data_IF_066393944491
#
_entry.id   IF_066393944491
#
_cell.length_a   1.000
_cell.length_b   1.000
_cell.length_c   1.000
_cell.angle_alpha   90.00
_cell.angle_beta   90.00
_cell.angle_gamma   90.00
#
_symmetry.space_group_name_H-M   'P 1'
#
loop_
_entity.id
_entity.type
_entity.pdbx_description
1 polymer ?
#
# COMPACT_ATOMS: atom_id res chain seq x y z
N UNK A 1 -4.74 9.18 4.47
CA UNK A 1 -4.31 7.62 4.31
C UNK A 1 -3.64 7.61 5.73
N UNK A 2 -4.25 5.90 5.85
CA UNK A 2 -3.44 5.62 7.18
C UNK A 2 -2.63 5.00 6.48
N UNK A 3 -1.24 4.87 7.75
CA UNK A 3 0.26 4.71 7.21
C UNK A 3 0.72 4.25 8.97
N UNK A 4 1.54 3.14 9.04
CA UNK A 4 2.03 2.41 9.91
C UNK A 4 2.90 3.60 11.04
N UNK A 5 3.12 4.82 10.60
CA UNK A 5 3.69 6.16 11.21
C UNK A 5 2.31 6.46 11.63
N UNK A 6 1.22 6.44 11.09
CA UNK A 6 0.27 7.08 12.60
C UNK A 6 -0.25 6.01 13.27
N UNK A 7 -0.01 4.82 13.14
CA UNK A 7 -0.19 3.65 14.17
C UNK A 7 0.41 4.05 15.37
N UNK A 8 1.81 3.62 14.58
CA UNK A 8 2.84 4.07 16.07
C UNK A 8 2.85 5.72 16.38
N UNK A 9 2.67 6.72 16.12
CA UNK A 9 2.23 8.04 16.41
C UNK A 9 0.98 7.61 17.85
N UNK A 10 -0.17 6.79 17.62
CA UNK A 10 -1.03 6.74 18.48
C UNK A 10 -0.42 5.93 19.28
N UNK A 11 0.22 5.19 19.42
CA UNK A 11 0.72 4.37 20.23
C UNK A 11 1.91 4.53 21.16
N UNK A 12 2.60 5.47 20.19
CA UNK A 12 3.51 6.20 21.51
C UNK A 12 3.08 7.02 22.39
N UNK A 13 1.85 7.75 21.91
CA UNK A 13 0.92 8.60 22.73
C UNK A 13 0.22 8.06 24.01
N UNK A 14 0.18 7.09 24.10
CA UNK A 14 -0.93 6.06 24.58
C UNK A 14 -0.38 5.18 25.48
N UNK A 15 1.03 4.76 25.68
CA UNK A 15 1.33 3.22 25.98
C UNK A 15 1.38 3.35 27.02
N UNK A 16 1.06 2.29 28.13
CA UNK A 16 0.51 2.16 29.14
C UNK A 16 -0.93 2.64 29.69
N UNK A 17 -1.75 3.25 29.08
CA UNK A 17 -3.14 2.65 28.91
C UNK A 17 -4.01 1.77 28.26
N UNK A 18 -4.79 1.50 29.19
CA UNK A 18 -5.98 0.40 28.92
C UNK A 18 -6.85 0.77 27.49
N UNK A 19 -6.77 0.60 26.07
CA UNK A 19 -7.55 0.85 25.23
C UNK A 19 -8.30 -0.49 24.74
N UNK A 20 -9.71 0.10 24.33
CA UNK A 20 -10.74 -0.63 23.49
C UNK A 20 -9.97 -1.01 21.91
N UNK A 21 -9.86 -1.71 21.46
CA UNK A 21 -9.07 -1.78 19.69
C UNK A 21 -10.94 -2.92 19.53
N UNK A 22 -10.86 -1.84 18.44
CA UNK A 22 -12.10 -2.85 17.39
C UNK A 22 -11.54 -2.55 15.94
N UNK A 23 -11.82 -4.35 15.57
CA UNK A 23 -11.84 -4.20 13.76
C UNK A 23 -13.49 -4.58 13.52
N UNK A 24 -13.74 -4.25 12.58
CA UNK A 24 -15.45 -4.22 12.59
C UNK A 24 -15.70 -4.54 10.63
N UNK A 25 -15.61 -5.72 10.19
CA UNK A 25 -16.54 -5.61 9.20
C UNK A 25 -18.02 -5.33 8.71
N UNK A 26 -17.89 -3.75 8.42
CA UNK A 26 -19.44 -3.18 8.01
C UNK A 26 -19.14 -3.28 6.64
N UNK A 27 -18.88 -3.85 6.08
CA UNK A 27 -18.53 -4.21 4.09
C UNK A 27 -20.62 -4.32 4.23
N UNK A 28 -21.37 -3.57 3.36
CA UNK A 28 -22.97 -3.28 3.01
C UNK A 28 -22.85 -4.53 1.98
N UNK A 29 -22.64 -4.73 1.36
CA UNK A 29 -22.60 -6.03 0.19
C UNK A 29 -22.53 -7.22 1.07
N UNK A 30 -21.89 -7.54 1.68
CA UNK A 30 -21.97 -8.82 2.46
C UNK A 30 -23.91 -8.44 3.07
N UNK A 31 -24.18 -9.82 2.71
CA UNK A 31 -25.71 -10.14 3.20
C UNK A 31 -26.02 -10.48 4.84
N UNK A 32 -25.34 -10.24 5.55
CA UNK A 32 -25.23 -10.83 7.14
C UNK A 32 -25.21 -9.36 7.41
N UNK A 33 -24.42 -8.12 7.31
CA UNK A 33 -24.80 -6.57 7.11
C UNK A 33 -26.35 -5.77 6.73
N UNK A 34 -26.74 -6.36 5.63
CA UNK A 34 -28.10 -5.36 4.87
C UNK A 34 -29.11 -5.89 5.82
N UNK A 35 -29.41 -6.50 7.12
CA UNK A 35 -30.41 -7.00 7.84
C UNK A 35 -30.58 -5.47 9.10
N UNK A 36 -32.01 -5.81 9.26
CA UNK A 36 -32.50 -4.85 10.03
C UNK A 36 -31.40 -4.53 11.28
N UNK A 37 -31.05 -5.48 11.66
CA UNK A 37 -29.87 -5.70 12.68
C UNK A 37 -28.62 -6.04 12.03
N UNK A 38 -27.55 -5.44 11.51
CA UNK A 38 -26.61 -5.92 10.69
C UNK A 38 -25.55 -6.68 12.46
N UNK A 39 -25.30 -7.76 11.35
CA UNK A 39 -24.43 -8.95 12.08
C UNK A 39 -22.78 -7.88 12.87
N UNK A 40 -22.63 -7.18 12.51
CA UNK A 40 -21.26 -6.37 12.97
C UNK A 40 -22.19 -5.79 14.58
N UNK A 41 -23.05 -4.80 14.65
CA UNK A 41 -23.70 -4.44 15.71
C UNK A 41 -23.83 -5.43 16.88
N UNK A 42 -24.44 -6.92 16.07
CA UNK A 42 -25.15 -7.59 17.15
C UNK A 42 -23.17 -8.37 18.19
N UNK A 43 -22.42 -8.64 16.86
CA UNK A 43 -20.85 -8.33 17.45
C UNK A 43 -20.40 -7.90 18.30
N UNK A 44 -20.39 -6.87 18.05
CA UNK A 44 -19.89 -5.27 18.76
C UNK A 44 -20.42 -5.51 20.51
N UNK A 45 -22.03 -5.63 20.26
CA UNK A 45 -22.60 -5.75 21.63
C UNK A 45 -22.33 -6.94 22.61
N UNK A 46 -22.10 -8.17 21.97
CA UNK A 46 -21.58 -9.11 22.96
C UNK A 46 -20.21 -8.97 23.00
N UNK A 47 -19.15 -8.25 22.56
CA UNK A 47 -17.90 -8.22 22.88
C UNK A 47 -17.86 -6.93 23.91
N UNK A 48 -18.14 -6.20 23.50
CA UNK A 48 -18.57 -5.67 24.54
C UNK A 48 -19.34 -5.93 26.29
N UNK A 49 -20.31 -6.44 26.33
CA UNK A 49 -20.53 -7.71 27.22
C UNK A 49 -19.63 -8.21 27.92
N UNK A 50 -18.67 -8.77 27.38
CA UNK A 50 -17.89 -9.92 27.14
C UNK A 50 -16.63 -9.23 28.34
N UNK A 51 -16.38 -7.98 27.85
CA UNK A 51 -15.52 -7.35 28.28
C UNK A 51 -16.15 -6.64 29.84
N UNK A 52 -17.00 -5.94 29.41
CA UNK A 52 -17.76 -5.52 30.93
C UNK A 52 -17.80 -6.98 31.89
N UNK A 53 -17.94 -8.06 31.74
CA UNK A 53 -18.04 -9.31 32.82
C UNK A 53 -16.73 -9.50 33.45
N UNK A 54 -15.90 -8.77 32.19
CA UNK A 54 -14.35 -9.31 32.35
C UNK A 54 -13.92 -8.18 33.58
N UNK A 55 -14.01 -7.56 33.43
CA UNK A 55 -13.80 -6.29 34.03
C UNK A 55 -14.74 -5.69 35.40
N UNK A 56 -15.80 -5.91 35.75
CA UNK A 56 -16.70 -6.18 36.77
C UNK A 56 -16.12 -6.45 37.98
N UNK A 57 -15.30 -7.42 37.84
CA UNK A 57 -14.60 -7.95 39.09
C UNK A 57 -13.31 -6.64 39.63
N UNK A 58 -13.07 -5.97 39.29
CA UNK A 58 -12.49 -5.00 39.82
C UNK A 58 -13.10 -3.04 40.22
N UNK A 59 -14.37 -3.07 39.79
CA UNK A 59 -14.96 -1.76 39.58
C UNK A 59 -14.23 -0.65 38.97
N UNK A 60 -13.81 -0.86 37.48
CA UNK A 60 -13.42 -0.31 36.43
C UNK A 60 -13.52 0.84 36.07
N UNK A 61 -13.92 2.37 36.75
CA UNK A 61 -14.45 3.40 36.07
C UNK A 61 -13.60 3.63 35.19
N UNK A 62 -12.49 3.07 34.55
CA UNK A 62 -11.85 3.41 33.15
C UNK A 62 -12.56 2.76 32.05
N UNK A 63 -12.92 1.62 32.47
CA UNK A 63 -13.74 0.73 31.21
C UNK A 63 -15.40 1.26 30.75
N UNK A 64 -15.86 1.82 32.05
CA UNK A 64 -17.35 2.25 31.89
C UNK A 64 -17.53 3.57 31.11
N UNK A 65 -16.13 4.39 31.18
CA UNK A 65 -16.14 5.41 30.53
C UNK A 65 -15.69 5.36 29.01
N UNK A 66 -14.58 4.44 28.46
CA UNK A 66 -14.62 3.44 27.29
C UNK A 66 -15.45 2.90 26.76
N UNK A 67 -16.32 2.21 27.32
CA UNK A 67 -17.62 1.75 26.69
C UNK A 67 -18.83 2.69 26.78
N UNK A 68 -19.15 3.68 27.32
CA UNK A 68 -20.14 4.40 27.32
C UNK A 68 -19.48 5.63 25.64
N UNK A 69 -18.24 5.75 25.94
CA UNK A 69 -17.66 6.27 24.29
C UNK A 69 -17.96 5.50 23.22
N UNK A 70 -17.59 4.44 23.16
CA UNK A 70 -17.55 3.39 22.31
C UNK A 70 -19.17 3.33 22.07
N UNK A 71 -20.31 3.02 22.54
CA UNK A 71 -21.48 2.70 22.36
C UNK A 71 -22.38 4.06 21.79
N UNK A 72 -21.68 5.51 22.73
CA UNK A 72 -22.14 6.33 21.86
C UNK A 72 -21.91 6.83 20.03
N UNK A 73 -20.15 6.77 20.05
CA UNK A 73 -20.45 6.21 18.80
C UNK A 73 -20.75 5.73 17.78
N UNK A 74 -21.11 4.54 18.19
CA UNK A 74 -22.02 3.39 17.18
C UNK A 74 -23.38 3.54 17.34
N UNK A 75 -24.08 4.54 17.87
CA UNK A 75 -25.47 4.64 18.31
C UNK A 75 -26.31 4.99 16.90
N UNK A 76 -25.40 6.04 16.12
CA UNK A 76 -25.69 6.57 15.09
C UNK A 76 -24.58 6.49 13.99
N UNK A 77 -23.88 5.72 14.09
CA UNK A 77 -22.80 5.50 13.23
C UNK A 77 -23.63 4.80 11.72
N UNK A 78 -23.44 4.68 10.84
CA UNK A 78 -23.64 4.59 9.40
C UNK A 78 -22.57 3.94 8.47
N UNK A 79 -22.59 2.63 8.20
CA UNK A 79 -21.60 1.93 7.33
C UNK A 79 -21.04 2.98 5.96
N UNK A 80 -19.96 3.39 5.82
CA UNK A 80 -19.62 4.02 4.73
C UNK A 80 -18.29 2.98 4.20
N UNK A 81 -18.00 2.19 4.62
CA UNK A 81 -16.97 1.66 4.28
C UNK A 81 -16.95 0.12 3.83
N UNK A 82 -15.90 -0.44 4.18
CA UNK A 82 -15.78 -2.01 4.10
C UNK A 82 -15.07 -2.84 5.52
N UNK A 83 -14.51 -1.97 6.21
CA UNK A 83 -13.69 -1.92 7.14
C UNK A 83 -13.86 -1.34 7.82
N UNK A 84 -13.81 -1.23 9.74
CA UNK A 84 -13.83 0.03 10.60
C UNK A 84 -13.13 -0.55 11.39
N UNK A 85 -11.66 0.07 11.46
CA UNK A 85 -10.73 -0.12 12.75
C UNK A 85 -10.93 0.95 13.84
N UNK A 86 -11.44 1.17 14.80
CA UNK A 86 -11.45 1.98 16.09
C UNK A 86 -10.97 1.70 17.42
N UNK A 87 -9.67 2.92 17.88
CA UNK A 87 -9.50 2.66 19.37
C UNK A 87 -10.16 3.58 19.98
N UNK A 88 -10.65 3.30 21.03
CA UNK A 88 -11.46 4.00 22.40
C UNK A 88 -10.36 4.45 23.80
N UNK A 89 -9.68 5.22 23.81
CA UNK A 89 -9.48 5.85 25.43
C UNK A 89 -10.22 5.98 25.97
N UNK A 90 -9.78 6.40 27.38
CA UNK A 90 -10.71 7.31 28.18
C UNK A 90 -11.48 8.64 27.76
N UNK A 91 -10.87 9.56 27.64
CA UNK A 91 -11.18 10.97 27.12
C UNK A 91 -10.50 11.30 25.40
N UNK A 92 -10.26 10.20 24.42
CA UNK A 92 -9.90 10.14 23.18
C UNK A 92 -10.38 9.07 22.43
N UNK A 93 -10.21 8.87 20.75
CA UNK A 93 -11.19 7.98 19.98
C UNK A 93 -10.59 8.39 18.90
N UNK A 94 -10.09 7.14 18.28
CA UNK A 94 -9.19 7.38 16.81
C UNK A 94 -9.92 6.01 16.06
N UNK A 95 -10.66 7.00 14.90
CA UNK A 95 -11.67 5.76 14.09
C UNK A 95 -10.99 6.00 12.24
N UNK A 96 -10.60 4.93 12.11
CA UNK A 96 -10.63 4.71 10.59
C UNK A 96 -11.48 3.93 9.61
N UNK A 97 -12.58 3.93 8.67
CA UNK A 97 -12.64 3.64 7.82
C UNK A 97 -11.84 3.17 6.88
N UNK A 98 -11.78 1.68 6.47
CA UNK A 98 -10.77 0.97 5.67
C UNK A 98 -11.83 0.37 4.10
N UNK A 99 -11.39 0.79 2.97
CA UNK A 99 -12.01 0.43 2.00
C UNK A 99 -11.80 -1.05 1.43
N UNK A 100 -11.07 -1.70 2.61
CA UNK A 100 -11.29 -3.26 2.31
C UNK A 100 -11.96 -4.10 4.02
N UNK A 101 -11.80 -4.99 3.42
CA UNK A 101 -12.94 -5.97 4.67
C UNK A 101 -12.28 -6.12 5.82
N UNK A 102 -12.74 -6.18 6.88
CA UNK A 102 -12.15 -6.57 8.13
C UNK A 102 -12.28 -7.93 8.55
N UNK A 103 -11.39 -8.53 8.99
CA UNK A 103 -12.07 -9.70 10.24
C UNK A 103 -12.72 -8.61 11.37
N UNK A 104 -13.43 -9.45 11.98
CA UNK A 104 -14.22 -8.74 13.22
C UNK A 104 -13.04 -9.54 14.73
N UNK A 105 -12.35 -8.32 15.47
CA UNK A 105 -11.11 -8.44 16.62
C UNK A 105 -11.93 -7.30 17.54
N UNK A 106 -11.81 -7.73 18.92
CA UNK A 106 -11.58 -6.62 19.67
C UNK A 106 -10.82 -7.40 20.87
N UNK A 107 -10.05 -6.17 21.28
CA UNK A 107 -9.46 -6.31 22.73
C UNK A 107 -9.48 -5.25 23.53
N UNK A 108 -9.08 -5.57 25.00
CA UNK A 108 -9.03 -4.57 25.89
C UNK A 108 -8.21 -4.14 26.72
N UNK A 109 -7.17 -3.27 26.65
CA UNK A 109 -6.03 -3.09 27.32
C UNK A 109 -5.32 -2.79 26.73
N UNK A 110 -3.48 -3.55 25.87
CA UNK A 110 -3.01 -3.38 25.31
C UNK A 110 -3.61 -3.53 23.93
N UNK A 111 -3.28 -2.21 22.83
CA UNK A 111 -4.06 -1.94 21.75
C UNK A 111 -3.60 -3.23 20.77
N UNK A 112 -4.77 -3.64 20.42
CA UNK A 112 -4.38 -4.65 19.32
C UNK A 112 -4.24 -3.95 17.84
N UNK A 113 -2.92 -3.82 17.40
CA UNK A 113 -1.89 -3.78 16.16
C UNK A 113 -1.95 -4.82 15.13
N UNK A 114 -1.60 -6.07 15.37
CA UNK A 114 -0.89 -7.09 14.56
C UNK A 114 -2.44 -7.01 13.27
N UNK A 115 -3.59 -7.33 13.32
CA UNK A 115 -4.67 -6.81 12.42
C UNK A 115 -4.85 -5.72 11.53
N UNK A 116 -4.39 -4.61 11.98
CA UNK A 116 -4.26 -3.26 11.56
C UNK A 116 -2.71 -3.57 10.45
N UNK A 117 -1.72 -3.74 11.20
CA UNK A 117 -0.68 -4.04 10.49
C UNK A 117 -0.55 -5.02 9.15
N UNK A 118 -1.48 -6.10 9.02
CA UNK A 118 -1.46 -6.57 8.33
C UNK A 118 -2.21 -5.71 7.18
N UNK A 119 -3.56 -5.50 7.84
CA UNK A 119 -4.08 -4.84 6.56
C UNK A 119 -3.06 -3.47 5.86
N UNK A 120 -2.18 -3.20 6.34
CA UNK A 120 -1.46 -2.11 5.89
C UNK A 120 -0.35 -2.74 4.81
N UNK A 121 0.20 -3.78 5.40
CA UNK A 121 1.22 -4.60 4.53
C UNK A 121 0.65 -5.27 3.79
N UNK A 122 -0.37 -5.65 3.43
CA UNK A 122 -1.21 -6.56 2.47
C UNK A 122 -1.36 -5.49 1.23
N UNK A 123 -1.90 -4.55 1.44
CA UNK A 123 -2.22 -3.76 0.70
C UNK A 123 -1.45 -2.32 0.72
N UNK A 124 -0.33 -2.87 0.58
CA UNK A 124 0.89 -1.49 0.36
C UNK A 124 0.15 -0.82 -0.91
N UNK A 125 0.83 0.19 -0.81
CA UNK A 125 0.39 1.31 -1.57
C UNK A 125 0.95 1.42 -3.13
N UNK A 126 0.71 1.39 -3.92
CA UNK A 126 1.61 1.67 -5.60
C UNK A 126 0.85 2.70 -6.82
N UNK A 127 1.85 3.07 -7.55
CA UNK A 127 1.64 4.01 -8.38
C UNK A 127 1.14 3.04 -9.70
N UNK A 128 0.03 3.06 -10.11
CA UNK A 128 -0.49 2.92 -11.85
C UNK A 128 -0.03 4.24 -12.37
N UNK A 129 0.69 4.16 -13.57
CA UNK A 129 1.10 4.82 -14.80
C UNK A 129 0.53 4.52 -15.73
N UNK A 130 -0.82 4.69 -16.26
CA UNK A 130 -1.05 4.66 -17.54
C UNK A 130 -1.04 5.58 -18.68
N UNK A 131 -0.37 5.00 -19.42
CA UNK A 131 0.22 5.83 -20.71
C UNK A 131 0.18 5.32 -21.85
N UNK A 132 -0.20 6.21 -22.91
CA UNK A 132 -0.20 5.82 -23.99
C UNK A 132 0.79 6.92 -25.25
N UNK A 133 0.68 7.42 -26.48
CA UNK A 133 1.26 8.28 -27.36
C UNK A 133 1.46 9.50 -26.99
N UNK A 134 0.08 10.09 -26.71
CA UNK A 134 -0.27 11.26 -26.18
C UNK A 134 -0.64 11.98 -24.60
N UNK A 135 -0.95 10.72 -24.09
CA UNK A 135 -1.40 11.08 -22.32
C UNK A 135 -0.86 10.02 -21.49
N UNK A 136 -0.71 10.44 -20.55
CA UNK A 136 -0.54 9.93 -19.16
C UNK A 136 -1.16 10.02 -17.90
N UNK A 137 -2.16 9.10 -16.94
CA UNK A 137 -2.85 9.27 -16.26
C UNK A 137 -1.79 8.28 -14.88
N UNK A 138 -2.12 9.21 -13.93
CA UNK A 138 -1.65 8.70 -12.44
C UNK A 138 -2.79 8.22 -12.12
N UNK A 139 -2.66 6.82 -11.38
CA UNK A 139 -3.44 6.21 -10.24
C UNK A 139 -2.47 5.92 -9.16
N UNK A 140 -3.05 6.08 -7.50
CA UNK A 140 -2.44 5.45 -6.88
C UNK A 140 -3.23 4.67 -5.63
N UNK A 141 -2.91 3.22 -5.71
CA UNK A 141 -3.80 2.52 -5.36
C UNK A 141 -3.98 2.97 -3.25
N UNK A 142 -5.01 2.57 -2.91
CA UNK A 142 -4.84 2.53 -1.11
C UNK A 142 -5.61 1.85 -0.61
N UNK A 143 -4.85 1.18 0.27
CA UNK A 143 -5.65 -0.73 0.71
C UNK A 143 -6.86 -1.38 -0.17
N UNK A 144 -6.15 -1.73 -1.65
CA UNK A 144 -6.61 -2.46 -2.62
C UNK A 144 -7.94 -1.75 -3.20
N UNK A 145 -7.59 -0.20 -2.79
CA UNK A 145 -8.65 0.91 -3.49
C UNK A 145 -7.86 1.46 -4.60
N UNK A 146 -8.42 1.99 -5.22
CA UNK A 146 -8.03 2.98 -6.60
C UNK A 146 -8.36 4.52 -6.44
N UNK A 147 -7.03 5.34 -6.43
CA UNK A 147 -7.59 6.92 -6.32
C UNK A 147 -6.81 7.84 -7.66
N UNK A 148 -7.98 8.51 -8.45
CA UNK A 148 -6.93 9.09 -9.26
C UNK A 148 -6.40 10.25 -8.86
N UNK A 149 -4.86 10.49 -9.50
CA UNK A 149 -3.69 11.94 -8.77
C UNK A 149 -3.53 12.88 -9.89
N UNK A 150 -3.63 12.50 -10.93
CA UNK A 150 -2.69 13.42 -12.18
C UNK A 150 -3.36 12.97 -13.64
N UNK A 151 -3.09 13.43 -14.14
CA UNK A 151 -3.03 13.40 -15.74
C UNK A 151 -2.09 14.24 -16.44
N UNK A 152 -0.87 13.72 -17.97
CA UNK A 152 -0.05 14.75 -18.40
C UNK A 152 -0.87 14.37 -19.58
N UNK A 153 -1.07 15.40 -20.52
CA UNK A 153 -0.85 15.30 -22.02
C UNK A 153 -0.10 15.85 -22.65
N UNK A 154 0.12 15.09 -23.91
CA UNK A 154 1.29 15.98 -24.54
C UNK A 154 0.64 17.31 -25.28
N UNK A 155 1.49 18.52 -25.08
CA UNK A 155 1.24 19.22 -25.55
C UNK A 155 2.05 19.88 -27.01
N UNK A 156 1.18 19.56 -28.17
CA UNK A 156 1.31 19.67 -30.12
C UNK A 156 0.96 21.06 -30.99
N UNK A 157 0.11 21.76 -29.66
CA UNK A 157 -0.26 23.07 -29.84
C UNK A 157 0.72 24.35 -29.57
N UNK A 158 1.66 24.12 -28.58
CA UNK A 158 2.55 25.08 -27.87
C UNK A 158 3.43 25.58 -29.44
N UNK A 159 3.88 25.13 -30.46
CA UNK A 159 4.71 25.44 -31.64
C UNK A 159 3.97 25.66 -32.47
N UNK A 160 4.04 26.69 -33.06
CA UNK A 160 3.71 27.73 -33.89
C UNK A 160 3.92 27.01 -35.25
N UNK A 161 3.22 26.12 -36.01
CA UNK A 161 3.77 25.20 -37.30
C UNK A 161 3.43 26.36 -38.51
N UNK A 162 2.72 27.01 -38.01
CA UNK A 162 2.59 28.30 -39.04
C UNK A 162 3.63 29.27 -39.69
N UNK A 163 4.64 29.28 -38.06
CA UNK A 163 5.52 30.35 -38.69
C UNK A 163 6.98 29.76 -39.40
N UNK A 164 7.04 28.25 -39.24
CA UNK A 164 8.06 27.33 -39.69
C UNK A 164 7.73 27.22 -40.97
N UNK A 165 6.83 27.28 -41.33
CA UNK A 165 6.65 26.77 -42.54
C UNK A 165 6.30 28.41 -43.84
N UNK A 166 6.44 28.66 -43.26
CA UNK A 166 6.60 30.20 -43.89
C UNK A 166 7.75 30.97 -44.17
N UNK A 167 8.40 30.42 -45.79
CA UNK A 167 9.30 31.21 -46.35
C UNK A 167 8.52 31.97 -47.60
N UNK A 168 8.39 33.37 -47.50
CA UNK A 168 7.95 33.80 -48.86
C UNK A 168 8.25 33.91 -49.98
N UNK A 169 7.36 33.54 -50.65
CA UNK A 169 8.06 32.62 -52.08
C UNK A 169 8.50 34.16 -53.09
N UNK A 170 9.94 34.40 -52.99
CA UNK A 170 11.00 35.56 -53.34
C UNK A 170 10.69 34.63 -54.72
N UNK A 171 10.41 35.17 -55.85
CA UNK A 171 10.64 35.24 -56.74
C UNK A 171 12.40 33.82 -57.28
N UNK A 172 11.91 33.30 -58.31
CA UNK A 172 12.63 32.49 -59.71
C UNK A 172 14.09 31.22 -59.25
N UNK A 173 13.29 30.48 -59.93
CA UNK A 173 13.94 29.60 -61.48
C UNK A 173 13.62 28.29 -61.20
N UNK A 174 13.28 27.84 -62.04
CA UNK A 174 13.14 27.11 -63.10
C UNK A 174 14.29 25.48 -62.75
N UNK A 175 13.49 23.93 -62.45
CA UNK A 175 13.94 23.13 -62.92
C UNK A 175 13.58 22.09 -61.67
N UNK A 176 13.19 21.10 -61.52
CA UNK A 176 12.84 20.16 -61.10
C UNK A 176 12.41 19.65 -59.52
N UNK A 177 10.79 19.31 -59.85
CA UNK A 177 9.74 19.19 -58.29
C UNK A 177 9.93 17.59 -58.73
N UNK A 178 10.72 16.83 -57.43
CA UNK A 178 10.94 15.63 -57.08
C UNK A 178 11.58 15.17 -56.06
N UNK A 179 11.96 15.96 -55.59
CA UNK A 179 12.47 15.88 -54.19
C UNK A 179 12.59 17.07 -52.73
N UNK A 180 11.41 17.91 -53.10
CA UNK A 180 11.13 19.03 -52.18
C UNK A 180 10.05 18.37 -50.73
N UNK A 181 9.20 17.27 -51.31
CA UNK A 181 8.28 16.80 -50.70
C UNK A 181 8.38 15.83 -49.38
N UNK A 182 9.53 14.68 -50.01
CA UNK A 182 10.05 13.78 -48.75
C UNK A 182 10.53 14.45 -47.74
N UNK A 183 11.90 15.56 -47.94
CA UNK A 183 12.28 16.52 -46.42
C UNK A 183 11.02 17.12 -46.08
N UNK A 184 10.23 17.01 -45.98
CA UNK A 184 9.06 18.09 -45.10
C UNK A 184 8.20 16.92 -44.14
N UNK A 185 8.39 15.56 -45.07
CA UNK A 185 7.59 14.94 -44.40
C UNK A 185 7.99 14.35 -42.79
N UNK A 186 9.79 13.50 -43.52
CA UNK A 186 10.40 13.24 -42.90
C UNK A 186 11.36 14.47 -41.42
N UNK A 187 11.10 15.76 -41.79
CA UNK A 187 11.35 16.90 -40.47
C UNK A 187 10.23 16.59 -39.82
N UNK A 188 9.11 16.69 -40.03
CA UNK A 188 8.14 16.59 -39.39
C UNK A 188 7.65 15.25 -38.49
N UNK A 189 8.14 14.37 -38.92
CA UNK A 189 8.15 12.65 -38.14
C UNK A 189 8.86 12.61 -37.28
N UNK A 190 10.16 13.41 -37.40
CA UNK A 190 11.30 13.93 -36.47
C UNK A 190 10.91 14.25 -35.23
N UNK A 191 10.18 15.72 -35.51
CA UNK A 191 9.71 16.93 -34.54
C UNK A 191 8.69 15.76 -33.90
N UNK A 192 7.40 15.49 -34.50
CA UNK A 192 6.71 14.55 -33.68
C UNK A 192 7.00 13.56 -32.45
N UNK A 193 8.59 12.47 -32.77
CA UNK A 193 9.27 11.81 -32.48
C UNK A 193 9.74 12.56 -31.08
N UNK A 194 10.57 13.80 -31.48
CA UNK A 194 11.11 14.62 -30.51
C UNK A 194 10.10 14.94 -29.22
N UNK A 195 8.73 15.71 -29.66
CA UNK A 195 8.44 15.49 -28.72
C UNK A 195 7.11 14.79 -27.95
N UNK A 196 7.32 13.18 -28.28
CA UNK A 196 6.54 12.23 -27.75
C UNK A 196 8.06 11.74 -26.80
N UNK A 197 9.57 12.06 -27.38
CA UNK A 197 10.11 11.61 -26.52
C UNK A 197 10.37 13.02 -25.09
N UNK A 198 10.05 13.90 -25.59
CA UNK A 198 9.84 15.08 -23.90
C UNK A 198 9.11 14.61 -23.35
N UNK A 199 7.61 13.99 -23.81
CA UNK A 199 6.32 13.95 -22.88
C UNK A 199 6.95 12.43 -22.19
N UNK A 200 7.16 11.73 -22.39
CA UNK A 200 7.64 10.60 -22.36
C UNK A 200 9.26 10.89 -20.95
N UNK A 201 9.99 11.78 -21.10
CA UNK A 201 10.58 11.84 -20.28
C UNK A 201 9.89 13.00 -19.11
N UNK A 202 9.08 13.79 -19.07
CA UNK A 202 8.21 14.60 -18.10
C UNK A 202 7.20 13.14 -17.34
N UNK A 203 6.88 12.78 -17.98
CA UNK A 203 6.39 11.50 -17.56
C UNK A 203 6.91 10.59 -16.50
N UNK A 204 8.16 10.21 -16.89
CA UNK A 204 9.10 9.52 -16.05
C UNK A 204 9.67 10.81 -14.52
N UNK A 205 10.00 12.13 -15.10
CA UNK A 205 10.04 13.03 -13.91
C UNK A 205 8.89 12.84 -12.64
N UNK A 206 7.96 12.71 -13.52
CA UNK A 206 6.38 13.13 -12.73
C UNK A 206 6.32 11.93 -11.99
N UNK A 207 6.54 10.95 -12.71
CA UNK A 207 5.98 9.66 -11.99
C UNK A 207 7.08 9.59 -10.51
N UNK A 208 8.68 9.50 -11.11
CA UNK A 208 9.61 9.73 -9.42
C UNK A 208 8.97 10.46 -8.68
N UNK A 209 8.54 11.87 -8.66
CA UNK A 209 7.89 12.95 -7.84
C UNK A 209 6.97 12.56 -7.30
N UNK A 210 5.90 11.72 -7.81
CA UNK A 210 4.57 11.25 -6.83
C UNK A 210 5.48 9.87 -6.20
N UNK A 211 6.37 8.92 -6.64
CA UNK A 211 7.03 8.09 -6.22
C UNK A 211 7.47 8.17 -5.19
N UNK A 212 8.45 9.43 -4.84
CA UNK A 212 9.37 9.99 -3.73
C UNK A 212 8.34 10.38 -2.84
N UNK A 213 7.67 11.76 -3.27
CA UNK A 213 6.72 12.40 -2.61
C UNK A 213 5.52 11.19 -1.30
N UNK A 214 5.26 10.57 -1.79
CA UNK A 214 4.25 9.82 -1.13
C UNK A 214 4.74 8.41 -1.03
N UNK A 215 6.01 8.28 -0.73
CA UNK A 215 6.82 7.10 -0.54
C UNK A 215 5.94 5.51 -1.07
N UNK A 216 6.03 5.70 -2.37
CA UNK A 216 5.29 4.65 -3.41
C UNK A 216 6.70 4.10 -3.49
N UNK A 217 6.67 2.60 -2.96
CA UNK A 217 7.74 1.53 -3.42
C UNK A 217 7.85 0.69 -4.81
N UNK A 218 6.23 0.85 -5.56
CA UNK A 218 6.22 0.08 -6.32
C UNK A 218 5.59 0.61 -7.35
N UNK A 219 6.08 0.35 -8.28
CA UNK A 219 5.10 1.10 -9.99
C UNK A 219 4.74 -0.17 -10.47
N UNK A 220 3.45 0.15 -11.27
CA UNK A 220 2.74 -0.15 -12.17
C UNK A 220 2.85 0.13 -13.82
N UNK A 221 3.28 -0.06 -14.55
CA UNK A 221 3.20 0.91 -15.94
C UNK A 221 2.44 0.26 -17.22
N UNK A 222 0.90 0.74 -16.85
CA UNK A 222 -0.13 0.30 -17.78
C UNK A 222 -0.03 1.09 -19.00
N UNK A 223 -1.14 0.33 -20.43
CA UNK A 223 -1.16 1.31 -21.72
C UNK A 223 -0.65 0.66 -22.74
N UNK A 224 0.22 1.35 -23.86
CA UNK A 224 0.65 1.21 -24.75
C UNK A 224 2.15 0.47 -24.47
N UNK A 225 2.51 -0.55 -24.77
CA UNK A 225 3.58 -1.40 -24.33
C UNK A 225 4.64 -0.82 -24.65
N UNK A 226 4.91 0.29 -26.15
CA UNK A 226 6.29 0.75 -26.17
C UNK A 226 6.36 2.06 -25.74
N UNK A 227 5.33 2.57 -25.29
CA UNK A 227 5.30 4.03 -24.86
C UNK A 227 5.71 3.61 -22.96
N UNK A 228 5.29 2.42 -22.24
CA UNK A 228 5.41 2.40 -20.72
C UNK A 228 6.77 1.81 -21.17
N UNK A 229 7.41 0.89 -21.87
CA UNK A 229 8.58 0.31 -22.00
C UNK A 229 9.66 2.05 -21.96
N UNK A 230 9.31 2.46 -22.60
CA UNK A 230 9.99 3.76 -23.48
C UNK A 230 10.38 4.88 -21.76
N UNK A 231 9.36 5.09 -21.10
CA UNK A 231 8.75 5.91 -19.75
C UNK A 231 9.76 5.18 -18.88
N UNK A 232 9.57 3.63 -18.65
CA UNK A 232 10.35 2.77 -17.89
C UNK A 232 12.08 3.31 -17.95
N UNK A 233 12.39 3.35 -19.45
CA UNK A 233 13.84 3.69 -19.52
C UNK A 233 14.42 5.02 -19.24
N UNK A 234 13.64 6.04 -19.47
CA UNK A 234 13.71 7.35 -18.58
C UNK A 234 13.82 7.51 -17.44
N UNK A 235 13.35 6.76 -16.90
CA UNK A 235 13.04 6.74 -14.88
C UNK A 235 14.43 6.52 -14.73
N UNK A 236 15.04 7.49 -13.27
CA UNK A 236 15.79 6.86 -12.50
C UNK A 236 16.39 5.61 -11.97
N UNK A 237 17.46 5.13 -12.25
CA UNK A 237 17.96 3.57 -11.89
C UNK A 237 17.22 3.35 -10.31
N UNK A 238 17.12 4.16 -9.25
CA UNK A 238 16.44 3.63 -8.42
C UNK A 238 15.03 3.66 -8.36
N UNK A 239 14.51 4.36 -9.24
CA UNK A 239 12.52 4.50 -9.81
C UNK A 239 12.51 3.08 -10.71
N UNK A 240 13.77 2.73 -11.62
CA UNK A 240 13.18 1.46 -12.27
C UNK A 240 13.44 0.32 -11.51
N UNK A 241 13.90 0.35 -10.48
CA UNK A 241 13.88 -1.20 -9.36
C UNK A 241 12.71 -1.08 -8.85
N UNK A 242 12.12 -0.06 -8.65
CA UNK A 242 10.76 0.00 -8.16
C UNK A 242 9.49 -0.55 -9.41
N UNK A 243 9.56 -0.82 -10.34
CA UNK A 243 8.70 -0.80 -11.49
C UNK A 243 8.74 -2.90 -11.31
N UNK A 244 7.35 -2.91 -10.84
CA UNK A 244 7.05 -4.21 -10.89
C UNK A 244 6.70 -4.86 -12.25
N UNK A 245 5.98 -4.23 -13.07
CA UNK A 245 6.16 -4.66 -14.49
C UNK A 245 5.69 -3.60 -15.68
N UNK A 246 5.44 -3.55 -16.69
CA UNK A 246 5.23 -2.95 -17.84
C UNK A 246 3.53 -3.93 -18.34
N UNK A 247 2.69 -3.71 -18.56
CA UNK A 247 1.66 -4.08 -18.89
C UNK A 247 0.64 -3.61 -20.01
N UNK A 248 0.11 -4.48 -21.06
CA UNK A 248 -0.73 -4.09 -22.06
C UNK A 248 -2.00 -3.40 -21.21
N UNK A 249 -2.61 -2.53 -21.17
CA UNK A 249 -4.41 -2.17 -20.61
C UNK A 249 -5.01 -1.18 -21.74
N UNK A 250 -5.74 -1.72 -22.36
CA UNK A 250 -6.13 -0.74 -23.02
C UNK A 250 -7.06 0.56 -22.49
N UNK A 251 -6.56 1.33 -23.41
CA UNK A 251 -7.14 2.61 -22.83
C UNK A 251 -8.52 3.36 -22.94
N UNK A 252 -9.68 2.67 -23.16
CA UNK A 252 -11.00 2.34 -22.64
C UNK A 252 -11.07 1.86 -21.38
N UNK A 253 -10.27 1.11 -21.20
CA UNK A 253 -10.70 0.38 -19.49
C UNK A 253 -11.07 1.27 -18.95
N UNK A 254 -12.29 1.47 -18.06
CA UNK A 254 -12.17 2.27 -16.76
C UNK A 254 -11.58 1.75 -15.46
N UNK A 255 -11.41 2.92 -14.92
CA UNK A 255 -10.57 3.04 -13.22
C UNK A 255 -10.99 1.41 -12.75
N UNK A 256 -12.22 0.84 -12.60
CA UNK A 256 -12.19 -0.50 -11.95
C UNK A 256 -11.38 -1.49 -12.83
N UNK A 257 -11.50 -1.23 -14.14
CA UNK A 257 -11.25 -2.76 -15.12
C UNK A 257 -9.30 -2.37 -14.51
N UNK A 258 -8.92 -1.36 -15.18
CA UNK A 258 -7.48 -1.27 -14.85
C UNK A 258 -6.96 -1.50 -13.29
N UNK A 259 -7.36 -1.74 -12.27
CA UNK A 259 -7.54 -1.80 -11.09
C UNK A 259 -7.53 -3.40 -11.19
N UNK A 260 -8.48 -4.13 -11.60
CA UNK A 260 -9.12 -5.43 -11.72
C UNK A 260 -7.71 -6.33 -12.50
N UNK A 261 -7.13 -5.76 -13.23
CA UNK A 261 -5.74 -6.38 -13.82
C UNK A 261 -4.33 -6.14 -13.37
N UNK A 262 -4.02 -4.75 -12.78
CA UNK A 262 -3.01 -4.77 -11.79
C UNK A 262 -3.08 -5.11 -10.53
N UNK A 263 -3.84 -5.42 -10.16
CA UNK A 263 -3.72 -6.01 -8.33
C UNK A 263 -3.63 -7.47 -8.15
N UNK A 264 -4.16 -8.18 -9.19
CA UNK A 264 -3.33 -9.84 -9.24
C UNK A 264 -1.52 -9.49 -9.35
N UNK A 265 -0.82 -8.66 -10.12
CA UNK A 265 -0.03 -8.39 -10.15
C UNK A 265 1.32 -7.83 -9.38
N UNK A 266 0.54 -6.72 -8.61
CA UNK A 266 0.74 -6.25 -7.17
C UNK A 266 1.39 -7.32 -5.90
N UNK A 267 0.08 -8.29 -5.90
CA UNK A 267 0.01 -9.18 -5.03
C UNK A 267 0.89 -10.68 -5.63
N UNK A 268 0.88 -11.18 -6.59
CA UNK A 268 2.12 -12.01 -7.12
C UNK A 268 3.66 -11.49 -7.03
N UNK A 269 4.04 -10.39 -7.12
CA UNK A 269 5.41 -9.81 -6.25
C UNK A 269 5.36 -9.47 -5.28
N UNK A 270 4.36 -9.14 -4.38
CA UNK A 270 4.62 -9.57 -2.94
C UNK A 270 4.73 -10.96 -2.38
N UNK A 271 3.80 -12.02 -3.12
CA UNK A 271 4.39 -12.94 -2.67
C UNK A 271 5.64 -13.47 -3.01
N UNK A 272 6.60 -13.06 -4.29
CA UNK A 272 7.60 -13.32 -4.44
C UNK A 272 8.44 -12.66 -3.53
N UNK A 273 8.48 -11.80 -3.31
CA UNK A 273 9.25 -10.90 -2.35
C UNK A 273 9.30 -11.02 -0.42
N UNK A 274 8.06 -11.89 -0.32
CA UNK A 274 8.02 -12.40 0.83
C UNK A 274 8.67 -13.15 0.60
N UNK A 275 8.82 -14.27 -0.48
CA UNK A 275 9.77 -15.55 -0.54
C UNK A 275 10.86 -15.78 -0.58
N UNK A 276 11.44 -14.50 -1.11
CA UNK A 276 12.58 -14.01 -0.91
C UNK A 276 13.26 -13.60 0.35
N UNK A 277 12.67 -12.79 0.53
CA UNK A 277 12.99 -12.31 2.55
C UNK A 277 12.93 -13.50 3.41
N UNK A 278 11.68 -14.14 3.42
CA UNK A 278 12.01 -15.60 4.09
C UNK A 278 13.01 -16.70 3.91
N UNK A 279 13.81 -16.51 2.40
CA UNK A 279 14.54 -17.63 2.38
C UNK A 279 15.97 -16.57 2.95
N UNK A 280 16.23 -15.59 2.58
CA UNK A 280 17.41 -14.45 2.68
C UNK A 280 17.20 -14.55 4.80
N UNK A 281 16.41 -14.30 5.23
CA UNK A 281 16.33 -14.43 7.08
C UNK A 281 16.65 -16.05 7.37
N UNK A 282 16.07 -17.40 6.87
CA UNK A 282 16.21 -18.63 7.02
C UNK A 282 17.43 -18.89 7.13
N UNK A 283 18.16 -18.90 5.67
CA UNK A 283 19.62 -18.76 5.10
C UNK A 283 20.53 -18.17 6.27
N UNK A 284 20.28 -16.73 6.42
CA UNK A 284 21.56 -16.05 7.31
C UNK A 284 21.33 -16.45 8.61
N UNK A 285 20.15 -17.10 9.28
CA UNK A 285 20.26 -17.42 10.40
C UNK A 285 20.91 -18.84 10.90
N UNK A 286 20.95 -19.98 9.34
CA UNK A 286 21.08 -21.16 9.64
C UNK A 286 23.22 -20.98 9.83
N UNK A 287 23.09 -19.64 8.83
CA UNK A 287 24.63 -19.24 8.72
C UNK A 287 25.38 -18.60 10.08
N UNK A 288 24.37 -18.43 11.27
CA UNK A 288 24.85 -17.97 12.18
C UNK A 288 25.02 -16.15 11.91
N UNK A 289 24.77 -15.83 10.74
CA UNK A 289 24.17 -13.76 10.51
C UNK A 289 23.38 -13.26 11.14
N UNK A 290 23.05 -12.20 10.59
CA UNK A 290 22.33 -11.58 10.84
C UNK A 290 20.77 -11.56 10.99
N UNK A 291 20.28 -12.96 11.64
CA UNK A 291 18.94 -13.06 11.64
C UNK A 291 19.05 -14.19 12.98
N UNK A 292 17.46 -14.32 13.25
CA UNK A 292 17.30 -15.35 14.40
C UNK A 292 16.00 -15.84 13.86
N UNK A 293 15.84 -17.04 14.52
CA UNK A 293 14.62 -18.03 14.13
C UNK A 293 13.77 -18.58 15.52
N UNK A 294 12.38 -18.40 15.45
CA UNK A 294 11.49 -18.44 16.42
C UNK A 294 11.37 -17.95 17.62
N UNK A 295 10.24 -17.72 18.21
CA UNK A 295 9.31 -16.86 19.26
C UNK A 295 10.60 -16.38 20.14
N UNK A 296 11.04 -17.23 21.23
CA UNK A 296 11.87 -17.66 22.07
C UNK A 296 13.41 -16.06 21.61
N UNK A 297 14.47 -16.41 20.44
CA UNK A 297 15.28 -16.22 20.26
C UNK A 297 15.05 -14.52 19.76
N UNK A 298 13.51 -14.00 18.75
CA UNK A 298 13.20 -13.30 18.36
C UNK A 298 12.82 -12.41 19.96
N UNK A 299 12.20 -12.61 20.94
CA UNK A 299 11.84 -11.82 22.14
C UNK A 299 13.32 -11.72 22.84
N UNK A 300 13.89 -12.89 22.93
CA UNK A 300 15.66 -11.51 23.34
C UNK A 300 16.31 -10.70 22.71
N UNK A 301 16.13 -11.17 21.31
CA UNK A 301 16.46 -9.74 20.34
C UNK A 301 15.61 -8.46 20.47
N UNK A 302 14.68 -8.44 20.25
CA UNK A 302 14.10 -7.84 20.63
C UNK A 302 13.96 -6.71 22.26
N UNK A 303 14.24 -7.43 23.41
CA UNK A 303 14.61 -7.30 24.41
C UNK A 303 16.05 -6.47 24.63
N UNK A 304 16.90 -6.80 23.48
CA UNK A 304 18.67 -6.00 23.41
C UNK A 304 18.04 -5.36 22.27
N UNK A 305 17.21 -4.88 21.86
CA UNK A 305 16.38 -3.81 20.94
C UNK A 305 17.52 -3.87 19.55
N UNK A 306 17.82 -5.51 19.11
CA UNK A 306 18.77 -5.70 17.84
C UNK A 306 17.72 -5.65 16.91
N UNK A 307 16.71 -6.21 16.60
CA UNK A 307 15.61 -6.08 15.66
C UNK A 307 16.02 -5.42 15.14
N UNK A 308 15.93 -5.47 13.51
CA UNK A 308 15.92 -4.34 12.08
C UNK A 308 14.31 -4.44 11.71
N UNK A 309 14.02 -5.76 11.30
CA UNK A 309 13.18 -6.35 10.71
C UNK A 309 12.11 -7.71 11.35
N UNK A 310 11.02 -7.63 12.12
CA UNK A 310 10.11 -8.40 12.40
C UNK A 310 9.10 -9.20 11.32
N UNK A 311 9.27 -10.38 11.52
CA UNK A 311 8.56 -11.38 10.14
C UNK A 311 7.76 -12.03 10.92
N UNK A 312 6.19 -12.15 10.91
CA UNK A 312 5.26 -12.62 11.37
C UNK A 312 4.37 -13.63 10.19
N UNK A 313 3.89 -14.49 10.49
CA UNK A 313 3.15 -15.59 9.40
C UNK A 313 1.69 -15.00 10.03
N UNK A 314 0.99 -15.04 8.77
CA UNK A 314 0.11 -14.93 8.55
C UNK A 314 -1.29 -16.31 8.21
N UNK A 315 -1.91 -16.30 9.13
CA UNK A 315 -2.55 -16.03 10.43
C UNK A 315 -1.89 -16.88 11.25
N UNK A 316 -1.71 -16.14 12.05
CA UNK A 316 -0.32 -16.47 13.79
C UNK A 316 -1.26 -17.69 14.13
N UNK A 317 -0.61 -18.52 14.97
CA UNK A 317 -0.71 -19.36 15.86
C UNK A 317 -1.69 -18.92 16.95
N UNK A 318 -1.41 -17.24 17.75
CA UNK A 318 -1.89 -16.95 18.64
C UNK A 318 -1.58 -15.68 17.97
N UNK A 319 -2.86 -14.77 18.00
CA UNK A 319 -3.01 -13.80 17.51
C UNK A 319 -2.42 -12.36 19.24
N UNK A 320 -2.62 -13.24 20.16
CA UNK A 320 -1.81 -12.45 21.07
C UNK A 320 -0.63 -11.89 21.44
N UNK A 321 0.41 -13.09 21.44
CA UNK A 321 1.35 -13.65 21.16
C UNK A 321 2.43 -12.68 20.03
N UNK A 322 1.08 -12.78 18.67
CA UNK A 322 1.88 -11.86 17.78
C UNK A 322 1.46 -10.40 17.70
N UNK A 323 0.62 -10.39 18.70
CA UNK A 323 0.29 -8.40 18.55
C UNK A 323 1.42 -7.68 19.60
N UNK A 324 1.67 -8.65 20.78
CA UNK A 324 2.81 -8.11 21.59
C UNK A 324 4.28 -8.09 20.72
N UNK A 325 4.37 -9.40 19.92
CA UNK A 325 5.95 -8.95 19.03
C UNK A 325 5.95 -7.73 17.98
N UNK A 326 4.77 -7.59 17.75
CA UNK A 326 4.43 -6.58 16.69
C UNK A 326 4.54 -5.10 17.50
N UNK A 327 3.82 -4.83 18.57
CA UNK A 327 3.72 -3.80 19.36
C UNK A 327 5.15 -3.59 19.63
N UNK A 328 5.68 -4.24 20.27
CA UNK A 328 7.44 -3.97 20.99
C UNK A 328 8.18 -3.58 19.56
N UNK A 329 7.77 -4.57 18.57
CA UNK A 329 8.75 -3.91 16.80
C UNK A 329 8.47 -2.97 16.82
N UNK A 330 7.51 -2.61 16.69
CA UNK A 330 6.72 -1.24 16.18
C UNK A 330 6.97 0.43 17.43
N UNK A 331 7.43 -0.02 18.71
CA UNK A 331 7.61 0.67 19.39
C UNK A 331 9.21 0.82 19.75
N UNK A 332 9.90 -0.53 19.11
CA UNK A 332 11.63 -0.13 18.84
C UNK A 332 11.62 0.81 17.02
N UNK A 333 10.67 0.77 16.76
CA UNK A 333 11.07 1.70 15.37
C UNK A 333 11.76 0.39 14.19
N UNK A 334 11.34 -0.55 14.74
CA UNK A 334 11.52 -1.89 13.80
C UNK A 334 10.66 -2.10 12.44
N UNK A 335 10.76 -2.38 11.15
CA UNK A 335 9.95 -2.72 10.26
C UNK A 335 9.20 -4.22 11.00
N UNK A 336 8.17 -3.99 10.31
CA UNK A 336 7.23 -5.36 10.40
C UNK A 336 6.80 -5.87 9.12
N UNK A 337 7.57 -6.48 9.12
CA UNK A 337 6.65 -7.61 7.68
C UNK A 337 6.12 -9.18 7.94
N UNK A 338 4.37 -8.98 7.35
CA UNK A 338 3.49 -9.76 7.42
C UNK A 338 3.33 -10.89 6.05
N UNK A 339 3.99 -11.77 6.33
CA UNK A 339 4.39 -13.30 5.85
C UNK A 339 3.17 -14.08 5.22
N UNK A 340 2.99 -14.49 4.04
CA UNK A 340 1.59 -15.29 3.53
C UNK A 340 1.99 -16.34 2.38
N UNK A 341 1.19 -17.41 2.37
CA UNK A 341 0.89 -18.44 1.69
C UNK A 341 2.21 -19.69 2.06
N UNK A 342 3.18 -19.66 1.12
CA UNK A 342 4.18 -20.51 0.78
C UNK A 342 5.29 -19.88 1.71
N UNK A 343 5.39 -18.51 1.65
CA UNK A 343 6.39 -18.03 2.52
C UNK A 343 6.55 -18.57 4.40
N UNK A 344 4.96 -17.86 4.04
CA UNK A 344 4.29 -18.54 5.63
C UNK A 344 4.50 -19.78 6.47
N UNK A 345 3.96 -21.10 5.11
CA UNK A 345 4.77 -22.54 5.46
C UNK A 345 6.17 -22.71 5.59
N UNK A 346 6.91 -22.13 5.17
CA UNK A 346 9.01 -22.08 5.09
C UNK A 346 9.26 -21.53 6.47
N UNK A 347 8.57 -20.24 7.28
CA UNK A 347 8.82 -19.79 7.84
C UNK A 347 8.22 -20.18 8.93
N UNK A 348 6.76 -21.06 9.25
CA UNK A 348 6.54 -21.73 10.11
C UNK A 348 7.26 -23.38 9.96
N UNK A 349 7.71 -24.10 8.82
CA UNK A 349 8.80 -25.16 9.24
C UNK A 349 10.14 -24.80 9.39
N UNK A 350 10.68 -23.47 9.68
CA UNK A 350 12.22 -23.31 9.96
C UNK A 350 12.11 -22.38 11.32
N UNK A 351 11.20 -21.69 12.21
CA UNK A 351 11.01 -20.84 13.08
C UNK A 351 9.59 -20.78 13.67
N UNK A 352 8.55 -21.60 13.31
CA UNK A 352 7.42 -21.70 14.33
C UNK A 352 6.27 -20.53 14.10
N UNK A 353 6.67 -20.00 12.59
CA UNK A 353 6.22 -18.83 12.23
C UNK A 353 6.75 -17.19 12.88
N UNK A 354 7.95 -17.18 13.49
CA UNK A 354 7.99 -15.60 13.50
C UNK A 354 9.67 -16.13 13.30
N UNK A 355 10.60 -15.02 13.08
CA UNK A 355 11.86 -14.61 13.03
C UNK A 355 12.12 -13.04 12.38
N UNK A 356 13.43 -12.75 12.50
CA UNK A 356 13.61 -11.41 13.15
C UNK A 356 15.15 -11.15 11.85
N UNK A 357 15.07 -10.00 11.20
CA UNK A 357 16.35 -9.81 10.83
C UNK A 357 16.75 -8.94 11.93
N UNK A 358 18.84 -8.77 11.92
CA UNK A 358 19.07 -8.05 13.14
C UNK A 358 20.00 -7.09 12.74
N UNK A 359 20.14 -5.63 13.59
CA UNK A 359 21.44 -4.93 13.02
C UNK A 359 22.66 -5.21 12.39
N UNK A 360 23.11 -6.09 13.71
CA UNK A 360 24.39 -6.52 13.99
C UNK A 360 23.91 -8.23 14.56
N UNK A 361 25.40 -9.23 14.07
CA UNK A 361 25.06 -10.89 13.95
C UNK A 361 25.08 -10.86 15.44
N UNK A 362 24.35 -11.95 16.14
CA UNK A 362 24.62 -11.91 17.85
C UNK A 362 25.51 -13.36 17.89
#
# INVERSE_FOLDING_TARGET
MLTVSDVKDLLNERDGQDILSLYLNVDNSVRENQANNPAWRIWLKQHLRQFENENDTQNNDQWATIQERAEAFFRDYTPSSKGLVAFFGPDWENIHPLPVPVDNHAAYGKPLVGPLLRALDEYQPYLVVMVDQEEAHFYESYLGAAEFRDSIEIDLDEYDFAEKSGMPPTAARTGGYGGLQVNQRDAFEDMIEEHRMRFYREVAEHTEHIATRDGLHRIIIGGDEKAGNTVRKQLAETAQKQVVDVVSIPRHYSKHEIFKHVQPLALDYEREEESRMVKEVIDSARAGGRAVLGQEAVDHALNMSQVAALLLVWPPADINQANDLAYRALLLNSEIEVVHDKAADKLREAGGGVAAKLYYSV
#
